data_IF_555988350074
#
_entry.id   IF_555988350074
#
_cell.length_a   1.000
_cell.length_b   1.000
_cell.length_c   1.000
_cell.angle_alpha   90.00
_cell.angle_beta   90.00
_cell.angle_gamma   90.00
#
_symmetry.space_group_name_H-M   'P 1'
#
loop_
_entity.id
_entity.type
_entity.pdbx_description
1 polymer ?
#
# COMPACT_ATOMS: atom_id res chain seq x y z
N UNK A 1 -10.60 0.06 74.49
CA UNK A 1 -11.66 -0.75 74.63
C UNK A 1 -12.21 -1.09 73.47
N UNK A 2 -11.58 -2.17 72.84
CA UNK A 2 -12.20 -3.29 73.21
C UNK A 2 -12.84 -4.23 72.22
N UNK A 3 -13.02 -5.04 71.25
CA UNK A 3 -11.66 -6.56 71.33
C UNK A 3 -12.10 -6.98 70.07
N UNK A 4 -11.02 -7.81 70.31
CA UNK A 4 -10.69 -9.00 69.21
C UNK A 4 -11.29 -10.24 68.41
N UNK A 5 -11.77 -10.15 67.27
CA UNK A 5 -11.48 -11.67 66.79
C UNK A 5 -12.27 -13.20 66.72
N UNK A 6 -12.41 -13.89 66.35
CA UNK A 6 -12.15 -14.74 64.89
C UNK A 6 -13.04 -14.66 64.21
N UNK A 7 -13.14 -15.78 62.36
CA UNK A 7 -13.34 -16.79 62.18
C UNK A 7 -12.96 -17.34 60.95
N UNK A 8 -12.31 -18.32 60.13
CA UNK A 8 -11.40 -18.66 59.27
C UNK A 8 -12.52 -19.49 58.32
N UNK A 9 -11.52 -20.24 56.79
CA UNK A 9 -12.12 -20.68 56.13
C UNK A 9 -12.69 -20.52 54.88
N UNK A 10 -11.76 -20.38 53.64
CA UNK A 10 -11.39 -21.43 52.46
C UNK A 10 -10.62 -20.94 51.49
N UNK A 11 -9.16 -22.08 51.75
CA UNK A 11 -8.99 -21.95 50.28
C UNK A 11 -9.51 -23.05 49.23
N UNK A 12 -9.50 -23.37 47.75
CA UNK A 12 -8.74 -23.17 47.27
C UNK A 12 -8.13 -22.52 45.83
N UNK A 13 -6.70 -23.36 45.36
CA UNK A 13 -5.90 -23.08 44.30
C UNK A 13 -6.72 -24.03 43.25
N UNK A 14 -6.98 -22.48 42.63
CA UNK A 14 -6.57 -23.24 40.89
C UNK A 14 -5.86 -22.22 39.84
N UNK A 15 -5.02 -22.63 39.47
CA UNK A 15 -4.24 -22.07 38.12
C UNK A 15 -5.23 -22.01 36.63
N UNK A 16 -5.01 -20.95 36.32
CA UNK A 16 -5.31 -20.71 35.06
C UNK A 16 -5.36 -19.60 34.47
N UNK A 17 -4.34 -19.54 33.59
CA UNK A 17 -3.93 -18.36 32.71
C UNK A 17 -5.18 -18.20 31.77
N UNK A 18 -5.56 -16.95 31.28
CA UNK A 18 -6.37 -16.56 30.17
C UNK A 18 -5.71 -17.04 29.12
N UNK A 19 -5.89 -18.33 28.14
CA UNK A 19 -5.06 -18.62 26.63
C UNK A 19 -5.81 -17.43 25.88
N UNK A 20 -4.60 -16.69 25.45
CA UNK A 20 -4.63 -15.61 23.92
C UNK A 20 -5.09 -17.03 23.26
N UNK A 21 -6.63 -16.72 22.78
CA UNK A 21 -6.89 -17.17 21.01
C UNK A 21 -6.40 -16.06 20.28
N UNK A 22 -5.07 -17.07 19.52
CA UNK A 22 -5.11 -16.35 18.55
C UNK A 22 -4.94 -17.06 17.22
N UNK A 23 -6.56 -16.41 17.11
CA UNK A 23 -7.44 -16.85 15.59
C UNK A 23 -6.26 -16.65 14.65
N UNK A 24 -6.22 -17.13 14.08
CA UNK A 24 -5.50 -17.10 12.76
C UNK A 24 -6.48 -17.45 11.64
N UNK A 25 -7.29 -16.49 11.09
CA UNK A 25 -8.19 -16.50 10.12
C UNK A 25 -7.22 -17.46 9.21
N UNK A 26 -7.64 -18.21 8.90
CA UNK A 26 -7.46 -18.55 7.33
C UNK A 26 -7.91 -17.97 6.19
N UNK A 27 -7.53 -18.01 4.80
CA UNK A 27 -8.11 -16.98 3.83
C UNK A 27 -9.46 -17.98 3.28
N UNK A 28 -10.14 -17.28 3.26
CA UNK A 28 -11.57 -17.52 2.65
C UNK A 28 -11.19 -17.90 0.80
N UNK A 29 -11.99 -18.94 0.44
CA UNK A 29 -11.80 -19.28 -0.52
C UNK A 29 -12.35 -18.42 -1.53
N UNK A 30 -12.29 -17.26 -1.74
CA UNK A 30 -12.48 -15.84 -2.56
C UNK A 30 -10.63 -15.66 -3.01
N UNK A 31 -10.27 -15.91 -1.55
CA UNK A 31 -8.28 -15.25 -1.80
C UNK A 31 -7.59 -16.08 -2.34
N UNK A 32 -7.80 -17.36 -2.38
CA UNK A 32 -6.92 -17.92 -2.75
C UNK A 32 -6.82 -18.43 -4.23
N UNK A 33 -8.19 -17.95 -5.12
CA UNK A 33 -8.47 -18.10 -6.62
C UNK A 33 -8.12 -16.42 -6.85
N UNK A 34 -7.71 -15.28 -6.54
CA UNK A 34 -6.86 -14.13 -6.82
C UNK A 34 -5.91 -13.76 -6.89
N UNK A 35 -4.85 -15.33 -6.38
CA UNK A 35 -3.52 -15.15 -6.40
C UNK A 35 -2.85 -15.77 -7.53
N UNK A 36 -3.71 -16.18 -8.17
CA UNK A 36 -3.47 -17.14 -9.82
C UNK A 36 -4.33 -16.81 -10.80
N UNK A 37 -4.93 -15.59 -10.50
CA UNK A 37 -5.33 -14.68 -11.28
C UNK A 37 -4.18 -13.82 -12.66
N UNK A 38 -4.62 -13.98 -14.10
CA UNK A 38 -3.47 -12.98 -14.68
C UNK A 38 -4.51 -11.65 -14.51
N UNK A 39 -3.64 -10.43 -15.58
CA UNK A 39 -4.19 -9.25 -15.72
C UNK A 39 -5.49 -8.91 -16.32
N UNK A 40 -6.04 -10.22 -16.96
CA UNK A 40 -7.50 -10.04 -17.52
C UNK A 40 -8.28 -10.59 -16.73
N UNK A 41 -8.23 -11.80 -16.24
CA UNK A 41 -8.71 -12.12 -14.72
C UNK A 41 -9.14 -10.78 -13.23
N UNK A 42 -7.97 -10.58 -13.13
CA UNK A 42 -7.82 -9.76 -11.91
C UNK A 42 -8.59 -8.72 -12.68
N UNK A 43 -8.60 -7.80 -13.23
CA UNK A 43 -9.13 -6.53 -13.73
C UNK A 43 -10.66 -6.75 -13.82
N UNK A 44 -10.86 -7.99 -14.43
CA UNK A 44 -12.54 -8.32 -14.80
C UNK A 44 -12.90 -8.64 -12.83
N UNK A 45 -11.93 -9.13 -11.91
CA UNK A 45 -13.05 -9.43 -10.88
C UNK A 45 -12.58 -8.25 -10.10
N UNK A 46 -12.01 -7.64 -9.78
CA UNK A 46 -11.96 -6.35 -9.28
C UNK A 46 -13.02 -5.18 -9.78
N UNK A 47 -13.47 -5.62 -11.17
CA UNK A 47 -14.55 -4.53 -11.67
C UNK A 47 -16.26 -4.95 -11.25
N UNK A 48 -16.36 -6.50 -10.93
CA UNK A 48 -17.42 -7.04 -10.77
C UNK A 48 -17.26 -7.38 -8.97
N UNK A 49 -16.39 -6.77 -8.43
CA UNK A 49 -15.90 -7.12 -6.57
C UNK A 49 -17.26 -6.44 -5.81
N UNK A 50 -17.57 -6.95 -4.92
CA UNK A 50 -18.73 -6.31 -3.93
C UNK A 50 -18.45 -6.21 -2.53
N UNK A 51 -16.93 -7.11 -2.26
CA UNK A 51 -16.43 -7.78 -0.86
C UNK A 51 -16.99 -6.62 -0.06
N UNK A 52 -17.21 -5.06 -0.40
CA UNK A 52 -16.98 -3.69 0.70
C UNK A 52 -18.00 -2.97 0.32
N UNK A 53 -18.18 -2.51 1.56
CA UNK A 53 -19.46 -1.13 1.46
C UNK A 53 -19.31 0.07 0.30
N UNK A 54 -17.93 0.01 -0.41
CA UNK A 54 -17.42 1.38 -1.10
C UNK A 54 -18.03 0.70 -2.76
N UNK A 55 -18.28 -0.62 -2.74
CA UNK A 55 -19.20 -1.10 -4.19
C UNK A 55 -20.32 -0.62 -4.53
N UNK A 56 -21.04 -0.32 -3.57
CA UNK A 56 -22.12 0.52 -3.60
C UNK A 56 -22.32 2.43 -4.25
N UNK A 57 -21.13 2.76 -3.76
CA UNK A 57 -21.64 4.65 -3.87
C UNK A 57 -20.51 4.56 -5.06
N UNK A 58 -19.43 3.48 -5.40
CA UNK A 58 -18.68 3.68 -6.75
C UNK A 58 -19.43 4.15 -7.77
N UNK A 59 -18.91 5.08 -9.18
CA UNK A 59 -19.30 5.29 -10.23
C UNK A 59 -18.40 3.67 -10.96
N UNK A 60 -17.34 3.91 -10.97
CA UNK A 60 -16.31 3.02 -11.60
C UNK A 60 -15.23 2.78 -11.12
N UNK A 61 -15.00 1.10 -10.87
CA UNK A 61 -13.86 0.73 -10.29
C UNK A 61 -12.26 1.28 -10.92
N UNK A 62 -11.26 1.90 -9.99
CA UNK A 62 -9.88 1.98 -10.14
C UNK A 62 -9.15 1.10 -10.25
N UNK A 63 -8.47 0.05 -11.30
CA UNK A 63 -8.02 -0.63 -11.05
C UNK A 63 -6.25 -0.49 -10.72
N UNK A 64 -5.83 0.91 -11.82
CA UNK A 64 -4.22 0.85 -11.73
C UNK A 64 -3.80 0.94 -13.14
N UNK A 65 -2.94 1.96 -13.68
CA UNK A 65 -2.12 1.90 -14.73
C UNK A 65 -1.01 2.25 -14.81
N UNK A 66 -0.45 2.68 -16.38
CA UNK A 66 1.08 2.54 -16.63
C UNK A 66 1.66 1.01 -17.00
N UNK A 67 3.10 0.86 -17.07
CA UNK A 67 3.59 -0.41 -17.47
C UNK A 67 3.94 -1.54 -16.79
N UNK A 68 3.24 -2.39 -17.31
CA UNK A 68 2.57 -3.71 -16.65
C UNK A 68 4.17 -4.51 -16.36
N UNK A 69 5.28 -4.44 -16.84
CA UNK A 69 6.49 -4.41 -16.18
C UNK A 69 7.28 -3.17 -15.50
N UNK A 70 6.73 -2.37 -15.45
CA UNK A 70 7.89 -1.43 -14.45
C UNK A 70 8.50 -1.73 -13.08
N UNK A 71 9.32 -1.34 -13.37
CA UNK A 71 10.49 -1.30 -12.10
C UNK A 71 10.14 -0.58 -10.96
N UNK A 72 9.36 0.55 -10.75
CA UNK A 72 9.23 1.15 -10.21
C UNK A 72 7.31 1.15 -9.96
N UNK A 73 6.37 0.65 -8.45
CA UNK A 73 5.27 0.91 -8.60
C UNK A 73 4.74 2.11 -7.50
N UNK A 74 3.90 3.36 -7.95
CA UNK A 74 3.48 4.34 -6.93
C UNK A 74 2.09 3.60 -6.40
N UNK A 75 2.17 3.98 -4.95
CA UNK A 75 0.85 3.08 -4.59
C UNK A 75 0.18 4.34 -3.55
N UNK A 76 -0.83 5.12 -3.78
CA UNK A 76 -1.88 5.85 -3.20
C UNK A 76 -2.53 5.26 -1.99
N UNK A 77 -4.17 6.19 -1.92
CA UNK A 77 -4.34 5.64 -0.67
C UNK A 77 -6.43 5.29 -1.23
N UNK A 78 -6.75 6.20 -2.54
CA UNK A 78 -7.48 5.52 -3.02
C UNK A 78 -8.03 6.44 -3.94
N UNK A 79 -9.64 6.18 -4.96
CA UNK A 79 -10.18 6.87 -5.93
C UNK A 79 -10.55 8.16 -5.58
N UNK A 80 -10.23 9.78 -6.08
CA UNK A 80 -10.84 10.14 -6.27
C UNK A 80 -12.18 11.00 -7.16
N UNK A 81 -12.88 12.02 -6.51
CA UNK A 81 -14.49 12.11 -7.10
C UNK A 81 -13.71 11.77 -9.16
N UNK A 82 -12.78 12.41 -9.54
CA UNK A 82 -12.58 12.14 -11.22
C UNK A 82 -12.11 10.82 -11.28
N UNK A 83 -11.38 10.45 -10.90
CA UNK A 83 -11.24 8.99 -10.82
C UNK A 83 -12.01 7.88 -10.87
N UNK A 84 -13.03 8.05 -9.87
CA UNK A 84 -14.31 7.34 -9.65
C UNK A 84 -15.16 7.80 -11.36
N UNK A 85 -14.82 8.91 -11.80
CA UNK A 85 -15.84 8.94 -12.69
C UNK A 85 -14.93 8.63 -14.27
N UNK A 86 -13.52 8.13 -14.15
CA UNK A 86 -13.12 8.00 -15.27
C UNK A 86 -12.49 6.66 -15.47
N UNK A 87 -12.27 6.17 -14.20
CA UNK A 87 -11.67 4.61 -14.05
C UNK A 87 -10.18 4.46 -14.28
N UNK A 88 -9.78 5.61 -13.86
CA UNK A 88 -8.56 5.83 -14.30
C UNK A 88 -7.84 6.33 -12.57
N UNK A 89 -6.37 5.91 -12.21
CA UNK A 89 -6.18 6.56 -11.01
C UNK A 89 -5.35 7.87 -11.21
N UNK A 90 -5.21 8.67 -10.28
CA UNK A 90 -4.32 10.08 -10.63
C UNK A 90 -4.73 10.98 -11.77
N UNK A 91 -5.74 11.29 -12.11
CA UNK A 91 -6.53 11.90 -13.52
C UNK A 91 -6.77 13.57 -12.77
N UNK A 92 -6.85 13.84 -11.83
CA UNK A 92 -7.49 14.67 -10.79
C UNK A 92 -5.96 16.14 -10.35
N UNK A 93 -6.04 17.45 -10.11
CA UNK A 93 -4.85 18.02 -9.87
C UNK A 93 -3.76 17.24 -9.11
N UNK A 94 -4.22 16.22 -8.32
CA UNK A 94 -3.18 15.34 -7.65
C UNK A 94 -2.31 14.86 -8.47
N UNK A 95 -3.24 14.13 -9.42
CA UNK A 95 -2.29 13.82 -10.62
C UNK A 95 -1.83 14.30 -11.25
N UNK A 96 -2.02 15.18 -11.59
CA UNK A 96 -0.97 16.18 -12.30
C UNK A 96 0.14 16.56 -11.80
N UNK A 97 0.08 16.67 -10.06
CA UNK A 97 0.98 16.83 -9.89
C UNK A 97 1.75 15.54 -9.42
N UNK A 98 1.47 14.39 -9.45
CA UNK A 98 2.20 13.01 -9.20
C UNK A 98 2.73 13.15 -10.92
N UNK A 99 2.65 13.73 -11.95
CA UNK A 99 3.26 13.49 -13.41
C UNK A 99 4.40 14.68 -13.17
N UNK A 100 4.52 15.83 -12.67
CA UNK A 100 5.31 16.40 -12.44
C UNK A 100 6.72 16.19 -11.65
N UNK A 101 6.02 15.31 -10.51
CA UNK A 101 7.01 14.72 -9.58
C UNK A 101 7.94 13.58 -10.15
N UNK A 102 7.01 12.65 -10.77
CA UNK A 102 7.26 11.46 -11.79
C UNK A 102 8.67 12.32 -12.97
N UNK A 103 8.00 13.36 -13.89
CA UNK A 103 9.06 14.02 -14.92
C UNK A 103 10.62 14.21 -13.71
N UNK A 104 10.29 15.15 -12.53
CA UNK A 104 11.68 15.34 -11.98
C UNK A 104 12.62 14.66 -11.51
N UNK A 105 11.73 13.34 -11.73
CA UNK A 105 12.94 12.21 -11.56
C UNK A 105 13.57 11.31 -12.60
N UNK A 106 12.88 12.13 -13.92
CA UNK A 106 12.88 11.23 -15.54
C UNK A 106 12.13 10.47 -15.92
N UNK A 107 11.16 10.50 -15.15
CA UNK A 107 10.17 9.05 -15.39
C UNK A 107 8.74 9.77 -15.83
N UNK A 108 8.69 8.24 -17.18
CA UNK A 108 7.29 8.68 -17.45
C UNK A 108 5.76 7.74 -17.44
N UNK A 109 4.72 8.16 -16.66
CA UNK A 109 3.55 7.61 -16.31
C UNK A 109 3.22 6.20 -17.25
N UNK A 110 3.52 6.48 -18.28
CA UNK A 110 3.17 5.18 -19.40
C UNK A 110 3.94 4.20 -19.78
N UNK A 111 5.18 4.40 -19.31
CA UNK A 111 6.56 3.61 -19.87
C UNK A 111 7.57 3.02 -18.48
N UNK A 112 7.56 4.12 -17.35
CA UNK A 112 8.68 3.44 -16.51
C UNK A 112 7.71 3.06 -15.32
N UNK A 113 6.92 3.48 -14.84
CA UNK A 113 5.94 3.03 -13.67
C UNK A 113 4.21 2.64 -13.69
N UNK A 114 4.25 1.90 -12.70
CA UNK A 114 3.07 1.46 -12.38
C UNK A 114 2.29 2.05 -11.46
N UNK A 115 0.91 2.70 -11.22
CA UNK A 115 0.16 3.48 -10.71
C UNK A 115 -0.79 2.88 -9.75
N UNK A 116 -0.86 2.37 -8.77
CA UNK A 116 -1.95 1.71 -7.95
C UNK A 116 -3.25 2.49 -6.91
N UNK A 117 -3.79 1.88 -6.09
CA UNK A 117 -4.03 2.47 -4.97
C UNK A 117 -4.18 1.34 -3.91
N UNK A 118 -4.30 1.55 -2.43
CA UNK A 118 -4.56 0.50 -1.33
C UNK A 118 -6.36 0.28 -2.02
N UNK A 119 -7.52 0.79 -1.92
CA UNK A 119 -8.48 0.59 -2.55
C UNK A 119 -8.88 0.84 -3.85
N UNK A 120 -9.53 0.06 -4.62
CA UNK A 120 -10.12 0.25 -5.99
C UNK A 120 -11.51 1.18 -6.37
N UNK A 121 -11.64 1.20 -4.87
CA UNK A 121 -13.45 2.24 -5.23
C UNK A 121 -13.46 3.76 -3.99
N UNK A 122 -13.79 4.81 -4.80
CA UNK A 122 -13.79 5.78 -3.99
C UNK A 122 -14.70 5.84 -2.67
N UNK A 123 -13.98 5.88 -1.08
CA UNK A 123 -14.56 6.57 -0.44
C UNK A 123 -15.67 7.51 -0.42
N UNK A 124 -16.96 7.37 -0.16
CA UNK A 124 -17.85 8.74 0.25
C UNK A 124 -17.10 10.01 0.95
N UNK A 125 -17.42 10.85 0.05
CA UNK A 125 -16.85 12.27 0.63
C UNK A 125 -15.48 12.75 0.80
N UNK A 126 -14.65 11.13 -0.35
CA UNK A 126 -13.36 11.14 0.02
C UNK A 126 -12.66 11.27 1.05
N UNK A 127 -12.98 10.20 2.26
CA UNK A 127 -12.99 10.05 3.68
C UNK A 127 -11.51 8.83 3.33
N UNK A 128 -11.00 9.10 4.39
CA UNK A 128 -10.01 8.10 4.45
C UNK A 128 -10.45 6.36 4.16
N UNK A 129 -10.15 5.40 3.56
CA UNK A 129 -10.62 3.91 4.02
C UNK A 129 -10.47 3.54 4.97
N UNK A 130 -11.57 3.26 5.23
CA UNK A 130 -11.63 2.29 6.83
C UNK A 130 -10.86 0.73 6.72
N UNK A 131 -10.03 0.55 7.86
CA UNK A 131 -9.28 -0.99 7.54
C UNK A 131 -9.55 -1.76 7.29
N UNK A 132 -11.43 -2.08 7.11
CA UNK A 132 -11.41 -3.58 6.83
C UNK A 132 -12.08 -3.35 5.31
N UNK A 133 -12.37 -1.66 4.96
CA UNK A 133 -12.28 -1.48 2.85
C UNK A 133 -10.87 -1.86 2.62
N UNK A 134 -9.81 -1.71 3.33
CA UNK A 134 -8.73 -1.95 2.45
C UNK A 134 -8.01 -3.14 2.86
N UNK A 135 -8.23 -3.90 3.73
CA UNK A 135 -8.16 -5.76 4.06
C UNK A 135 -9.16 -6.13 3.27
N UNK A 136 -9.99 -6.18 3.07
CA UNK A 136 -11.04 -6.70 1.39
C UNK A 136 -10.74 -6.33 0.45
N UNK A 137 -9.51 -5.04 0.15
CA UNK A 137 -9.38 -4.77 -1.30
C UNK A 137 -7.97 -5.41 -1.32
N UNK A 138 -7.22 -5.32 -0.40
CA UNK A 138 -5.45 -5.85 -0.51
C UNK A 138 -5.23 -6.97 -1.44
N UNK A 139 -6.41 -8.22 -1.41
CA UNK A 139 -5.80 -9.39 -2.20
C UNK A 139 -5.65 -9.17 -3.75
N UNK A 140 -6.10 -7.72 -4.11
CA UNK A 140 -6.15 -7.32 -5.45
C UNK A 140 -4.69 -6.49 -5.77
N UNK A 141 -4.83 -6.39 -4.70
CA UNK A 141 -3.33 -4.88 -5.03
C UNK A 141 -2.00 -6.19 -4.62
N UNK A 142 -2.14 -7.35 -3.58
CA UNK A 142 -0.97 -8.13 -3.62
C UNK A 142 -0.57 -9.15 -4.99
N UNK A 143 -1.75 -8.92 -5.93
CA UNK A 143 -1.49 -9.71 -7.19
C UNK A 143 -1.05 -9.03 -8.05
N UNK A 144 -1.50 -7.72 -8.46
CA UNK A 144 -0.86 -6.27 -8.83
C UNK A 144 0.53 -6.46 -8.42
N UNK A 145 1.02 -6.51 -7.19
CA UNK A 145 2.54 -6.21 -6.86
C UNK A 145 3.32 -7.77 -7.31
N UNK A 146 2.36 -8.67 -7.18
CA UNK A 146 3.32 -9.51 -7.82
C UNK A 146 2.97 -10.34 -9.29
N UNK A 147 2.45 -9.52 -10.03
CA UNK A 147 2.06 -9.13 -11.54
C UNK A 147 3.07 -8.74 -12.28
N UNK A 148 3.48 -7.38 -11.12
CA UNK A 148 4.75 -6.03 -12.21
C UNK A 148 5.86 -6.79 -11.33
N UNK A 149 6.05 -7.11 -10.26
CA UNK A 149 7.00 -7.50 -9.41
C UNK A 149 8.28 -6.54 -10.08
N UNK A 150 8.31 -4.95 -9.07
CA UNK A 150 8.40 -3.82 -9.51
C UNK A 150 9.63 -4.14 -8.36
N UNK A 151 11.03 -2.93 -8.87
CA UNK A 151 12.06 -3.23 -8.24
C UNK A 151 11.79 -2.57 -6.90
N UNK A 152 10.99 -1.57 -6.99
CA UNK A 152 11.16 -0.36 -5.94
C UNK A 152 9.56 0.18 -5.80
N UNK A 153 9.09 -0.09 -4.69
CA UNK A 153 7.28 0.75 -4.10
C UNK A 153 7.78 2.02 -3.42
N UNK A 154 7.08 2.73 -4.08
CA UNK A 154 6.98 4.14 -3.06
C UNK A 154 5.73 4.35 -2.89
N UNK A 155 5.48 4.46 -1.61
CA UNK A 155 4.21 4.59 -0.83
C UNK A 155 3.49 6.04 -0.65
N UNK A 156 2.34 6.33 -1.19
CA UNK A 156 1.96 8.15 -1.35
C UNK A 156 1.21 8.04 -0.43
N UNK A 157 2.09 9.09 0.88
CA UNK A 157 1.00 9.63 2.29
C UNK A 157 1.01 8.31 3.18
N UNK A 158 0.24 8.53 4.26
CA UNK A 158 0.12 7.78 5.42
C UNK A 158 -0.76 6.58 5.20
N UNK A 159 -1.55 7.04 4.42
CA UNK A 159 -3.08 5.49 4.49
C UNK A 159 -1.87 4.68 3.87
N UNK A 160 -1.45 4.64 2.46
CA UNK A 160 -0.78 4.04 1.91
C UNK A 160 0.90 3.24 2.35
N UNK A 161 1.11 3.93 3.18
CA UNK A 161 2.17 3.93 4.50
C UNK A 161 1.73 2.80 5.41
N UNK A 162 0.77 2.98 6.09
CA UNK A 162 0.11 1.98 7.02
C UNK A 162 -0.17 1.24 6.29
N UNK A 163 -0.55 0.85 5.45
CA UNK A 163 -1.13 -0.30 5.06
C UNK A 163 -0.37 -1.52 4.72
N UNK A 164 0.83 -0.88 3.83
CA UNK A 164 1.74 -1.42 3.35
C UNK A 164 2.70 -2.45 4.66
N UNK A 165 3.24 -1.12 4.87
CA UNK A 165 3.86 -1.37 6.27
C UNK A 165 2.97 -2.07 7.63
N UNK A 166 2.19 -2.02 7.47
CA UNK A 166 1.29 -2.98 8.71
C UNK A 166 1.96 -1.69 9.84
N UNK A 167 2.09 -0.41 10.12
CA UNK A 167 2.21 0.20 11.34
C UNK A 167 1.67 1.42 11.22
N UNK A 168 1.44 1.82 12.67
CA UNK A 168 0.77 3.10 13.34
C UNK A 168 1.85 4.17 13.49
N UNK A 169 3.06 4.26 12.89
CA UNK A 169 3.62 5.18 12.65
C UNK A 169 3.39 6.41 12.03
N UNK A 170 3.95 7.34 12.50
CA UNK A 170 3.91 9.45 11.81
C UNK A 170 4.46 8.46 10.81
N UNK A 171 3.90 9.27 9.64
CA UNK A 171 4.56 9.74 8.38
C UNK A 171 5.84 10.52 8.27
N UNK A 172 5.68 11.34 9.12
CA UNK A 172 7.52 12.20 9.83
C UNK A 172 8.14 11.30 9.85
N UNK A 173 8.37 9.96 11.01
CA UNK A 173 8.95 8.93 11.22
C UNK A 173 9.20 7.96 9.93
N UNK A 174 8.52 7.64 9.31
CA UNK A 174 8.73 6.69 8.00
C UNK A 174 9.29 7.17 6.73
N UNK A 175 9.45 8.47 6.67
CA UNK A 175 9.78 9.39 5.42
C UNK A 175 11.35 9.21 5.33
N UNK A 176 12.43 9.44 4.47
CA UNK A 176 13.90 9.09 4.31
C UNK A 176 14.71 7.87 4.90
N UNK A 177 13.84 6.69 5.10
CA UNK A 177 14.29 5.52 5.23
C UNK A 177 14.05 4.24 4.01
N UNK A 178 14.26 3.97 4.17
CA UNK A 178 13.98 2.37 3.02
C UNK A 178 13.50 1.20 4.13
N UNK A 179 12.46 0.62 3.80
CA UNK A 179 11.69 0.29 3.84
C UNK A 179 11.20 -1.53 3.32
N UNK A 180 11.30 -2.36 4.07
CA UNK A 180 10.98 -3.59 3.35
C UNK A 180 9.15 -3.92 3.11
N UNK A 181 8.98 -4.38 2.04
CA UNK A 181 7.80 -4.89 1.25
C UNK A 181 7.70 -6.52 1.11
N UNK A 182 7.84 -7.47 1.92
CA UNK A 182 8.08 -8.72 1.23
C UNK A 182 9.29 -9.00 0.44
N UNK A 183 10.45 -8.42 0.84
CA UNK A 183 11.60 -8.57 -0.01
C UNK A 183 11.71 -7.44 -1.32
N UNK A 184 10.70 -6.41 -1.44
CA UNK A 184 11.01 -5.22 -2.02
C UNK A 184 11.52 -3.90 -1.63
N UNK A 185 12.31 -3.22 -1.47
CA UNK A 185 12.49 -2.05 -0.85
C UNK A 185 11.55 -1.32 -1.45
N UNK A 186 11.13 -0.43 -0.13
CA UNK A 186 9.77 -0.05 0.33
C UNK A 186 10.04 2.09 0.61
N UNK A 187 9.57 2.89 -0.29
CA UNK A 187 10.08 4.18 0.02
C UNK A 187 8.90 5.41 -0.07
N UNK A 188 8.52 5.73 1.75
CA UNK A 188 7.62 6.79 1.78
C UNK A 188 7.75 7.85 2.10
N UNK A 189 6.87 8.95 0.89
CA UNK A 189 6.77 9.99 1.18
C UNK A 189 5.31 10.84 0.88
N UNK A 190 5.54 11.99 1.17
CA UNK A 190 3.34 13.09 0.95
C UNK A 190 2.77 12.27 -0.26
N UNK A 191 1.11 12.70 -0.17
CA UNK A 191 0.09 12.29 -1.25
C UNK A 191 0.05 13.35 -1.60
N UNK A 192 0.15 13.28 -3.15
CA UNK A 192 0.00 14.89 -3.76
C UNK A 192 -0.88 15.55 -3.48
N UNK A 193 -1.95 15.21 -3.24
CA UNK A 193 -3.17 15.95 -2.58
C UNK A 193 -3.20 16.54 -1.21
N UNK A 194 -1.94 15.85 -0.69
CA UNK A 194 -1.23 17.11 0.82
C UNK A 194 -0.65 17.89 0.49
N UNK A 195 0.28 18.02 -0.17
CA UNK A 195 1.22 18.65 -1.28
C UNK A 195 0.51 19.93 -1.90
N UNK A 196 -0.50 19.70 -2.46
CA UNK A 196 -1.41 20.75 -3.11
C UNK A 196 -1.84 22.05 -2.31
N UNK A 197 -2.05 21.54 -0.77
CA UNK A 197 -2.46 22.29 0.57
C UNK A 197 -1.67 22.71 1.45
N UNK A 198 -0.20 22.01 1.17
CA UNK A 198 0.97 22.40 2.07
C UNK A 198 2.09 22.32 1.13
N UNK A 199 2.26 23.62 0.80
CA UNK A 199 3.27 23.69 -0.01
C UNK A 199 4.89 23.69 0.05
N UNK A 200 4.80 24.01 1.41
CA UNK A 200 6.15 24.11 1.89
C UNK A 200 6.65 22.43 2.43
N UNK A 201 6.03 21.61 2.01
CA UNK A 201 6.44 20.10 2.21
C UNK A 201 6.64 19.81 0.69
N UNK A 202 6.88 20.89 -0.30
CA UNK A 202 6.99 20.36 -1.89
C UNK A 202 8.50 19.78 -1.80
N UNK A 203 9.61 20.38 -0.64
CA UNK A 203 10.80 20.21 -0.80
C UNK A 203 11.06 19.02 -0.39
N UNK A 204 10.61 18.80 0.85
CA UNK A 204 10.87 17.47 1.34
C UNK A 204 10.09 16.52 0.40
N UNK A 205 9.17 16.45 0.08
CA UNK A 205 9.26 15.80 -0.64
C UNK A 205 9.84 15.51 -1.85
N UNK A 206 10.59 16.12 -2.57
CA UNK A 206 11.49 15.77 -3.34
C UNK A 206 12.89 15.69 -2.99
N UNK A 207 13.08 15.69 -1.75
CA UNK A 207 13.94 14.56 -0.79
C UNK A 207 13.75 13.43 -1.00
N UNK A 208 12.48 13.08 -0.47
CA UNK A 208 12.44 11.42 -0.52
C UNK A 208 12.17 10.94 -2.23
N UNK A 209 12.26 11.93 -3.21
CA UNK A 209 12.23 11.53 -4.53
C UNK A 209 13.36 10.86 -5.11
N UNK A 210 14.55 12.32 -4.25
CA UNK A 210 16.25 12.29 -4.93
C UNK A 210 16.40 10.91 -4.34
N UNK A 211 16.00 10.18 -2.79
CA UNK A 211 16.49 9.25 -2.37
C UNK A 211 16.05 8.03 -3.08
N UNK A 212 14.90 8.12 -3.46
CA UNK A 212 13.65 7.18 -4.47
C UNK A 212 15.10 6.42 -5.37
N UNK A 213 15.33 7.69 -5.94
CA UNK A 213 16.07 7.76 -7.61
C UNK A 213 17.36 7.22 -7.32
N UNK A 214 18.38 7.21 -6.35
CA UNK A 214 19.37 7.01 -5.76
C UNK A 214 19.60 5.41 -5.48
N UNK A 215 18.56 5.07 -4.67
CA UNK A 215 17.57 4.00 -4.41
C UNK A 215 18.20 3.00 -5.61
N UNK A 216 17.19 3.57 -6.75
CA UNK A 216 16.35 2.66 -7.50
C UNK A 216 17.88 2.41 -8.37
N UNK A 217 18.86 3.46 -8.67
CA UNK A 217 20.21 3.57 -9.56
C UNK A 217 21.30 2.42 -8.79
N UNK A 218 21.11 2.39 -7.27
CA UNK A 218 22.04 1.04 -6.41
C UNK A 218 21.57 -0.23 -6.75
N UNK A 219 20.29 -0.26 -7.11
CA UNK A 219 19.46 -1.68 -7.17
C UNK A 219 19.98 -1.98 -9.02
N UNK A 220 19.71 -1.46 -9.67
CA UNK A 220 20.26 -1.54 -10.98
C UNK A 220 21.48 -1.98 -11.06
N UNK A 221 22.20 -1.60 -10.10
CA UNK A 221 23.86 -1.63 -10.54
C UNK A 221 24.09 -3.37 -9.67
N UNK A 222 23.68 -3.52 -8.83
CA UNK A 222 23.68 -4.42 -8.27
C UNK A 222 23.18 -5.55 -9.20
N UNK A 223 22.07 -5.71 -9.61
CA UNK A 223 21.68 -6.40 -10.56
C UNK A 223 22.56 -6.49 -11.58
N UNK A 224 23.19 -5.85 -12.16
CA UNK A 224 24.06 -5.64 -13.21
C UNK A 224 25.64 -6.81 -13.23
N UNK A 225 26.16 -6.48 -11.95
CA UNK A 225 27.00 -7.30 -11.28
C UNK A 225 26.56 -8.66 -10.75
N UNK A 226 25.58 -9.16 -10.61
CA UNK A 226 24.90 -10.69 -10.40
C UNK A 226 24.80 -11.41 -11.40
N UNK A 227 25.06 -10.76 -12.85
CA UNK A 227 24.24 -11.37 -14.36
C UNK A 227 25.88 -12.67 -14.27
N UNK A 228 25.49 -13.99 -14.14
CA UNK A 228 26.67 -14.93 -14.43
C UNK A 228 27.59 -14.17 -15.82
N UNK A 229 28.58 -14.09 -15.71
CA UNK A 229 29.43 -13.57 -16.77
C UNK A 229 29.33 -14.88 -18.04
N UNK A 230 29.27 -14.18 -19.29
CA UNK A 230 29.84 -15.20 -21.07
C UNK A 230 30.78 -15.97 -20.53
N UNK A 231 30.40 -17.05 -20.82
CA UNK A 231 31.65 -18.00 -20.79
C UNK A 231 32.73 -17.75 -21.76
N UNK A 232 34.08 -17.84 -21.33
CA UNK A 232 35.30 -17.58 -22.54
C UNK A 232 34.93 -18.99 -22.83
N UNK A 233 35.59 -19.06 -24.78
CA UNK A 233 35.68 -19.77 -25.57
C UNK A 233 34.92 -20.36 -26.40
#
# INVERSE_FOLDING_TARGET
>A
MSDQIPVATHAPDDSALPETDTAICLPTNQQMDVVAMDWAQLRQAVTSCTACPLSQTRKQTVFGTGDKAASWLFIGEGPGAREDALGEPFVGQAGKLLDNMLQAIGLKRDQDVYIANIVKCRPPGNRNPQPLEAEQCRPYLLRQIALVQPRLIVALGKVAAENLLATGASLASLRGQLHDFSGIPLIVTYHPAYLLRTLTDKARAWEDLCFARSTMQSLLASASNDAPGSLPS
#
